data_IF_825573519357
#
_entry.id   IF_825573519357
#
_cell.length_a   1.000
_cell.length_b   1.000
_cell.length_c   1.000
_cell.angle_alpha   90.00
_cell.angle_beta   90.00
_cell.angle_gamma   90.00
#
_symmetry.space_group_name_H-M   'P 1'
#
loop_
_entity.id
_entity.type
_entity.pdbx_description
1 polymer ?
#
# COMPACT_ATOMS: atom_id res chain seq x y z
N UNK A 1 -15.27 7.04 -5.96
CA UNK A 1 -13.96 6.23 -6.37
C UNK A 1 -13.51 6.69 -7.99
N UNK A 2 -13.94 6.68 -8.80
CA UNK A 2 -12.85 7.12 -10.03
C UNK A 2 -12.98 8.26 -10.01
N UNK A 3 -13.59 9.35 -9.20
CA UNK A 3 -13.11 10.83 -9.43
C UNK A 3 -12.59 11.13 -8.01
N UNK A 4 -12.44 10.45 -7.35
CA UNK A 4 -10.99 10.24 -6.04
C UNK A 4 -10.06 10.44 -6.87
N UNK A 5 -10.12 8.73 -7.57
CA UNK A 5 -8.91 8.21 -8.04
C UNK A 5 -8.17 9.54 -9.12
N UNK A 6 -8.77 10.16 -9.87
CA UNK A 6 -8.20 11.17 -10.77
C UNK A 6 -7.89 12.10 -10.48
N UNK A 7 -8.07 12.65 -9.60
CA UNK A 7 -8.13 13.96 -8.56
C UNK A 7 -6.50 13.38 -7.59
N UNK A 8 -6.55 12.45 -7.27
CA UNK A 8 -5.57 11.91 -6.14
C UNK A 8 -4.28 11.40 -7.29
N UNK A 9 -4.41 10.68 -8.46
CA UNK A 9 -3.24 10.14 -8.84
C UNK A 9 -3.31 10.62 -10.46
N UNK A 10 -2.12 11.43 -10.73
CA UNK A 10 -1.85 11.85 -12.09
C UNK A 10 -0.68 11.38 -12.57
N UNK A 11 -1.46 10.43 -14.08
CA UNK A 11 -0.33 10.08 -14.68
C UNK A 11 0.43 11.20 -15.47
N UNK A 12 1.81 10.60 -15.85
CA UNK A 12 2.69 11.41 -16.34
C UNK A 12 2.82 10.91 -18.42
N UNK A 13 3.17 11.70 -19.59
CA UNK A 13 3.34 11.45 -20.26
C UNK A 13 4.54 10.05 -20.81
N UNK A 14 5.45 10.10 -19.73
CA UNK A 14 6.58 8.94 -20.08
C UNK A 14 6.37 7.76 -18.92
N UNK A 15 5.07 7.84 -18.87
CA UNK A 15 4.39 6.82 -17.57
C UNK A 15 4.46 7.20 -16.17
N UNK A 16 3.91 6.25 -15.58
CA UNK A 16 3.98 6.16 -13.83
C UNK A 16 3.07 7.46 -13.65
N UNK A 17 2.42 7.96 -12.18
CA UNK A 17 2.31 9.14 -11.27
C UNK A 17 3.46 9.68 -10.91
N UNK A 18 2.50 10.93 -10.87
CA UNK A 18 4.10 12.47 -10.67
C UNK A 18 3.92 12.12 -8.94
N UNK A 19 2.76 11.96 -8.08
CA UNK A 19 2.81 11.69 -6.47
C UNK A 19 4.06 10.63 -6.22
N UNK A 20 4.08 9.62 -6.96
CA UNK A 20 5.32 8.17 -7.13
C UNK A 20 6.59 8.82 -7.58
N UNK A 21 6.68 9.59 -8.25
CA UNK A 21 7.89 10.24 -8.53
C UNK A 21 8.52 11.39 -7.94
N UNK A 22 7.26 11.76 -7.32
CA UNK A 22 8.09 13.20 -6.28
C UNK A 22 8.35 12.61 -5.12
N UNK A 23 7.48 11.19 -4.04
CA UNK A 23 8.40 10.25 -3.42
C UNK A 23 9.79 10.26 -3.79
N UNK A 24 10.18 9.28 -5.18
CA UNK A 24 10.80 8.39 -5.17
C UNK A 24 12.57 9.66 -5.62
N UNK A 25 11.98 11.47 -5.91
CA UNK A 25 12.99 11.92 -6.01
C UNK A 25 13.23 12.63 -4.64
N UNK A 26 11.89 12.99 -3.79
CA UNK A 26 12.48 13.11 -2.41
C UNK A 26 13.43 11.92 -1.65
N UNK A 27 13.30 11.24 -1.25
CA UNK A 27 14.07 9.84 -1.12
C UNK A 27 15.02 9.84 -1.32
N UNK A 28 15.90 10.08 -3.14
CA UNK A 28 17.03 9.78 -3.49
C UNK A 28 17.85 11.28 -2.78
N UNK A 29 16.98 12.59 -3.09
CA UNK A 29 17.58 13.70 -2.56
C UNK A 29 17.84 13.72 -0.67
N UNK A 30 16.94 13.26 0.07
CA UNK A 30 17.70 12.81 1.17
C UNK A 30 18.47 12.18 1.56
N UNK A 31 18.61 10.68 0.82
CA UNK A 31 19.40 9.84 1.10
C UNK A 31 21.08 9.90 0.47
N UNK A 32 21.00 10.38 -0.55
CA UNK A 32 22.47 10.73 -1.68
C UNK A 32 23.88 11.72 -0.89
N UNK A 33 23.62 12.40 -0.12
CA UNK A 33 24.45 12.92 1.08
C UNK A 33 25.20 11.53 2.04
N UNK A 34 24.86 11.11 2.38
CA UNK A 34 24.99 10.00 3.78
C UNK A 34 25.43 9.19 3.03
N UNK A 35 24.75 8.86 1.74
CA UNK A 35 24.60 7.29 0.87
C UNK A 35 26.74 7.61 0.14
N UNK A 36 26.48 8.90 -0.08
CA UNK A 36 27.90 9.34 -0.19
C UNK A 36 29.20 8.80 0.72
N UNK A 37 28.76 9.67 1.86
CA UNK A 37 29.25 9.49 3.12
C UNK A 37 29.67 7.53 3.24
N UNK A 38 28.82 7.26 3.13
CA UNK A 38 28.44 5.71 3.46
C UNK A 38 29.86 4.89 2.29
N UNK A 39 29.87 5.79 0.91
CA UNK A 39 30.45 5.06 0.46
C UNK A 39 32.40 5.59 0.54
N UNK A 40 32.72 6.71 1.30
CA UNK A 40 34.14 6.91 1.64
C UNK A 40 34.47 6.31 2.98
N UNK A 41 33.32 5.65 3.81
CA UNK A 41 33.32 4.67 4.87
C UNK A 41 34.05 3.70 4.64
N UNK A 42 33.13 3.00 3.72
CA UNK A 42 33.38 1.30 2.99
C UNK A 42 35.27 1.59 2.28
N UNK A 43 35.80 2.47 1.76
CA UNK A 43 36.63 2.72 1.08
C UNK A 43 37.89 2.65 2.14
N UNK A 44 37.23 3.69 3.29
CA UNK A 44 38.72 3.66 4.40
C UNK A 44 38.82 2.55 5.21
N UNK A 45 37.47 2.20 5.13
CA UNK A 45 37.95 0.62 6.05
C UNK A 45 38.38 -0.63 5.74
N UNK A 46 38.42 -0.39 3.95
CA UNK A 46 39.33 -1.37 3.00
C UNK A 46 40.70 -1.13 2.99
N UNK A 47 40.87 0.02 3.32
CA UNK A 47 42.14 0.54 3.00
C UNK A 47 42.83 0.36 4.79
N UNK A 48 42.35 0.56 5.86
CA UNK A 48 42.70 0.27 7.28
C UNK A 48 42.93 -1.18 7.15
N UNK A 49 41.95 -2.37 6.77
CA UNK A 49 42.06 -3.78 6.91
C UNK A 49 43.24 -4.20 6.22
N UNK A 50 43.47 -3.84 5.11
CA UNK A 50 44.58 -3.91 3.72
C UNK A 50 46.21 -3.33 4.60
N UNK A 51 46.15 -2.30 5.33
CA UNK A 51 46.93 -2.14 6.26
C UNK A 51 47.54 -2.79 7.67
N UNK A 52 46.24 -3.03 8.07
CA UNK A 52 46.95 -4.34 9.19
C UNK A 52 47.22 -5.75 8.62
N UNK A 53 46.46 -6.21 7.54
CA UNK A 53 47.08 -7.27 6.49
C UNK A 53 48.37 -7.46 6.23
N UNK A 54 49.15 -6.21 5.88
CA UNK A 54 50.09 -5.90 5.63
C UNK A 54 51.24 -5.45 6.74
N UNK A 55 50.87 -5.55 7.27
CA UNK A 55 51.41 -5.16 8.72
C UNK A 55 51.48 -6.42 9.23
N UNK A 56 50.39 -7.67 9.47
CA UNK A 56 50.60 -8.79 10.00
C UNK A 56 51.75 -9.78 9.14
N UNK A 57 51.77 -9.66 7.99
CA UNK A 57 52.41 -9.74 6.88
C UNK A 57 53.82 -9.81 7.01
N UNK A 58 54.44 -8.11 6.92
CA UNK A 58 55.56 -7.68 7.70
C UNK A 58 55.93 -8.20 9.13
N UNK A 59 55.42 -8.54 10.16
CA UNK A 59 55.52 -8.92 11.06
C UNK A 59 56.20 -10.98 11.82
N UNK A 60 55.03 -11.49 10.39
CA UNK A 60 55.82 -12.63 10.65
C UNK A 60 56.89 -12.64 9.32
N UNK A 61 57.06 -12.00 8.46
CA UNK A 61 58.15 -12.06 7.83
C UNK A 61 59.74 -11.96 9.05
N UNK A 62 59.23 -10.54 9.41
CA UNK A 62 60.67 -10.22 10.33
C UNK A 62 60.50 -11.48 11.77
N UNK A 63 59.59 -12.15 11.88
CA UNK A 63 59.94 -13.60 13.17
C UNK A 63 60.25 -14.18 12.27
N UNK A 64 60.24 -14.77 11.35
CA UNK A 64 60.52 -15.58 10.17
C UNK A 64 62.76 -15.61 10.16
N UNK A 65 62.24 -14.41 9.81
CA UNK A 65 64.03 -14.41 9.57
C UNK A 65 64.87 -14.18 10.35
N UNK A 66 64.30 -13.82 11.89
CA UNK A 66 65.07 -14.11 13.26
C UNK A 66 65.47 -15.90 13.26
N UNK A 67 64.22 -16.82 11.91
CA UNK A 67 64.55 -18.38 12.69
C UNK A 67 66.08 -18.89 11.73
N UNK A 68 66.43 -18.12 10.60
CA UNK A 68 67.45 -18.23 9.73
C UNK A 68 68.85 -17.63 10.33
N UNK A 69 69.39 -18.46 10.01
CA UNK A 69 70.95 -18.59 10.18
C UNK A 69 71.90 -18.10 9.73
N UNK A 70 71.36 -17.05 8.19
CA UNK A 70 72.15 -16.65 7.28
C UNK A 70 71.56 -15.48 7.14
N UNK A 71 70.54 -14.91 7.68
CA UNK A 71 70.58 -13.41 7.56
C UNK A 71 71.62 -12.24 8.05
N UNK A 72 72.14 -11.53 7.02
CA UNK A 72 72.48 -10.22 7.43
C UNK A 72 72.22 -9.41 8.24
N UNK A 73 72.91 -8.69 8.69
CA UNK A 73 71.99 -7.13 9.82
C UNK A 73 71.11 -5.76 8.86
N UNK A 74 71.89 -6.30 7.87
CA UNK A 74 71.44 -5.42 6.61
C UNK A 74 69.89 -5.56 6.50
N UNK A 75 70.51 -6.67 6.29
CA UNK A 75 68.23 -7.33 5.63
C UNK A 75 67.92 -7.48 7.18
N UNK A 76 68.09 -7.91 7.98
CA UNK A 76 67.23 -7.57 9.31
C UNK A 76 66.62 -6.31 9.78
N UNK A 77 67.83 -5.23 9.71
CA UNK A 77 67.39 -3.98 9.43
C UNK A 77 66.24 -3.33 8.67
N UNK A 78 66.33 -3.76 7.61
CA UNK A 78 65.32 -3.40 6.29
C UNK A 78 63.81 -4.46 6.71
N UNK A 79 64.37 -5.23 7.49
CA UNK A 79 62.70 -6.17 8.13
C UNK A 79 62.44 -5.25 8.60
N UNK A 80 62.83 -4.74 9.86
CA UNK A 80 62.53 -3.81 10.73
C UNK A 80 61.85 -3.00 10.41
N UNK A 81 62.39 -1.82 9.44
CA UNK A 81 62.25 -0.79 9.26
C UNK A 81 61.12 -0.81 7.84
N UNK A 82 60.64 -2.02 8.05
CA UNK A 82 59.79 -2.02 7.02
C UNK A 82 58.27 -2.52 8.06
N UNK A 83 58.51 -3.20 9.02
CA UNK A 83 57.43 -3.38 9.92
C UNK A 83 57.11 -2.22 10.81
N UNK A 84 57.78 -1.33 10.88
CA UNK A 84 57.97 0.27 11.47
C UNK A 84 57.04 1.28 10.43
N UNK A 85 56.70 1.27 8.99
CA UNK A 85 56.22 1.90 8.02
C UNK A 85 55.14 1.19 8.22
N UNK A 86 54.93 -0.18 8.41
CA UNK A 86 53.50 -1.11 7.92
C UNK A 86 52.96 -0.51 9.06
N UNK A 87 53.37 -0.14 10.61
CA UNK A 87 52.41 -0.05 11.79
C UNK A 87 51.97 1.61 11.57
N UNK A 88 52.79 2.74 11.08
CA UNK A 88 52.44 4.14 11.02
C UNK A 88 51.62 4.05 9.57
N UNK A 89 51.68 3.31 9.10
CA UNK A 89 50.89 3.09 7.81
C UNK A 89 49.10 2.22 8.53
N UNK A 90 49.16 1.40 9.34
CA UNK A 90 48.16 0.93 10.07
C UNK A 90 47.45 1.84 11.11
N UNK A 91 48.17 2.63 11.29
CA UNK A 91 47.70 3.94 12.56
C UNK A 91 47.10 5.18 11.84
N UNK A 92 47.66 5.49 10.16
CA UNK A 92 47.16 6.64 9.56
C UNK A 92 45.89 6.15 9.38
N UNK A 93 45.81 5.14 8.66
CA UNK A 93 44.80 4.06 8.07
C UNK A 93 43.40 4.24 9.07
N UNK A 94 44.32 3.53 10.25
CA UNK A 94 42.90 4.08 11.42
C UNK A 94 42.19 5.15 11.82
N UNK A 95 43.07 6.53 11.98
CA UNK A 95 42.89 7.92 12.40
C UNK A 95 41.66 8.38 10.78
N UNK A 96 41.99 7.95 10.06
CA UNK A 96 41.45 8.08 8.27
C UNK A 96 40.06 7.84 8.92
N UNK A 97 39.91 6.36 8.77
CA UNK A 97 38.89 5.54 9.25
C UNK A 97 37.87 5.83 10.32
N UNK A 98 38.44 6.32 11.48
CA UNK A 98 37.49 7.38 12.92
C UNK A 98 37.05 7.81 12.44
N UNK A 99 38.11 9.28 11.65
CA UNK A 99 37.28 10.71 11.02
C UNK A 99 36.15 10.38 10.36
N UNK A 100 36.08 9.30 9.55
CA UNK A 100 35.06 8.99 8.45
C UNK A 100 33.44 8.57 9.02
N UNK A 101 34.16 7.66 9.93
CA UNK A 101 32.54 6.85 11.17
C UNK A 101 32.52 8.30 12.18
N UNK A 102 33.19 9.34 12.18
CA UNK A 102 32.64 10.25 12.86
C UNK A 102 31.96 11.35 12.06
N UNK A 103 31.90 11.55 10.54
CA UNK A 103 31.23 12.37 9.91
C UNK A 103 30.57 11.59 9.73
N UNK A 104 30.16 10.43 9.62
CA UNK A 104 28.96 9.71 9.12
C UNK A 104 28.00 9.98 10.11
N UNK A 105 28.54 9.75 11.27
CA UNK A 105 27.64 9.95 12.32
C UNK A 105 26.90 11.12 13.01
N UNK A 106 27.55 11.97 12.26
CA UNK A 106 27.36 13.51 12.60
C UNK A 106 26.43 13.71 11.61
N UNK A 107 26.51 13.25 10.64
CA UNK A 107 25.51 13.27 9.44
C UNK A 107 24.02 12.44 9.44
N UNK A 108 24.24 11.63 10.45
CA UNK A 108 23.07 10.65 10.13
C UNK A 108 21.25 11.61 11.21
N UNK A 109 21.52 12.36 11.77
CA UNK A 109 20.63 13.14 12.20
C UNK A 109 19.62 13.54 11.55
N UNK A 110 20.62 14.23 10.62
CA UNK A 110 20.25 15.26 9.41
C UNK A 110 19.61 14.14 8.40
N UNK A 111 19.98 12.77 8.41
CA UNK A 111 19.55 12.02 7.16
C UNK A 111 18.39 11.51 7.80
N UNK A 112 18.39 10.99 9.00
CA UNK A 112 17.00 10.06 9.83
C UNK A 112 16.09 11.43 9.25
N UNK A 113 15.90 12.24 10.05
CA UNK A 113 14.74 13.77 9.78
C UNK A 113 14.44 14.30 8.17
N UNK A 114 15.23 13.99 7.50
CA UNK A 114 14.91 14.61 5.74
C UNK A 114 14.58 12.97 5.60
N UNK A 115 14.22 11.79 5.87
CA UNK A 115 13.84 10.59 5.07
C UNK A 115 12.49 10.49 5.73
N UNK A 116 12.48 10.82 7.21
CA UNK A 116 11.25 10.80 7.79
C UNK A 116 10.22 11.99 7.27
N UNK A 117 10.66 13.29 6.83
CA UNK A 117 10.01 13.96 6.60
C UNK A 117 9.67 13.89 5.11
N UNK A 118 9.92 12.58 4.49
CA UNK A 118 9.67 12.24 3.20
C UNK A 118 8.20 11.25 3.19
N UNK A 119 8.45 9.95 4.34
CA UNK A 119 7.84 9.26 4.96
C UNK A 119 6.65 9.51 5.60
N UNK A 120 6.64 11.08 6.19
CA UNK A 120 5.27 11.41 6.72
C UNK A 120 4.51 11.98 5.27
N UNK A 121 5.01 12.89 4.37
CA UNK A 121 4.09 13.10 3.61
C UNK A 121 3.82 11.78 2.67
N UNK A 122 4.29 10.63 2.62
CA UNK A 122 3.60 9.48 2.35
C UNK A 122 2.71 9.31 2.78
N UNK A 123 2.86 9.06 4.27
CA UNK A 123 2.36 8.37 5.67
C UNK A 123 0.34 9.53 5.31
N UNK A 124 0.94 10.67 5.32
CA UNK A 124 -0.39 11.59 5.04
C UNK A 124 -1.16 10.93 3.31
N UNK A 125 -0.42 10.57 2.59
CA UNK A 125 -1.05 10.50 1.43
C UNK A 125 -2.09 9.78 1.27
N UNK A 126 -1.55 8.41 2.19
CA UNK A 126 -2.00 7.28 2.45
C UNK A 126 -3.43 7.19 3.21
N UNK A 127 -3.06 7.83 4.20
CA UNK A 127 -4.28 7.95 5.39
C UNK A 127 -5.32 8.79 4.63
N UNK A 128 -5.36 9.71 3.60
CA UNK A 128 -6.38 10.07 2.83
C UNK A 128 -7.53 9.13 2.26
N UNK A 129 -6.42 7.69 1.36
CA UNK A 129 -6.99 6.81 0.69
C UNK A 129 -7.51 5.90 1.83
N UNK A 130 -7.14 5.67 2.93
CA UNK A 130 -7.81 4.72 4.06
C UNK A 130 -9.12 5.09 4.16
N UNK A 131 -9.08 6.65 4.69
CA UNK A 131 -10.28 7.30 5.92
C UNK A 131 -11.38 7.25 4.21
N UNK A 132 -11.11 7.68 3.10
CA UNK A 132 -12.01 7.54 1.49
C UNK A 132 -12.49 5.98 1.65
N UNK A 133 -11.34 5.07 1.40
CA UNK A 133 -12.25 3.47 1.47
C UNK A 133 -13.00 3.33 2.51
N UNK A 134 -12.55 3.60 3.95
CA UNK A 134 -13.87 3.45 4.71
C UNK A 134 -14.75 4.11 4.54
N UNK A 135 -15.25 5.44 4.21
CA UNK A 135 -16.35 6.01 3.84
C UNK A 135 -16.79 5.36 2.83
N UNK A 136 -16.29 5.01 1.33
CA UNK A 136 -16.91 4.48 0.45
C UNK A 136 -17.56 2.89 0.76
N UNK A 137 -16.81 2.20 1.98
CA UNK A 137 -17.49 1.21 2.70
C UNK A 137 -18.67 1.03 3.06
N UNK A 138 -18.63 2.16 3.89
CA UNK A 138 -19.77 2.17 4.83
C UNK A 138 -20.80 2.91 4.06
N UNK A 139 -20.91 3.81 2.76
CA UNK A 139 -21.91 4.21 1.79
C UNK A 139 -22.50 3.09 1.02
N UNK A 140 -21.71 1.63 0.55
CA UNK A 140 -21.69 0.41 0.59
C UNK A 140 -22.23 -0.25 0.92
N UNK A 141 -22.19 -0.12 1.84
CA UNK A 141 -23.20 -0.94 3.46
C UNK A 141 -24.65 -0.27 2.87
N UNK A 142 -24.78 1.02 3.10
CA UNK A 142 -26.13 1.52 3.42
C UNK A 142 -26.79 1.25 2.17
N UNK A 143 -25.91 1.69 0.98
CA UNK A 143 -26.76 1.36 -0.29
C UNK A 143 -27.37 0.39 -0.18
N UNK A 144 -26.74 -1.35 0.16
CA UNK A 144 -27.05 -2.72 -0.16
C UNK A 144 -28.12 -3.10 1.08
N UNK A 145 -28.22 -1.86 2.26
CA UNK A 145 -28.94 -2.46 3.55
C UNK A 145 -30.35 -1.94 2.86
N UNK A 146 -31.52 -3.17 2.39
CA UNK A 146 -32.59 -3.18 1.83
C UNK A 146 -33.49 -2.59 3.46
N UNK A 147 -33.19 -3.00 4.39
CA UNK A 147 -34.09 -2.91 5.74
C UNK A 147 -33.72 -1.94 6.27
N UNK A 148 -32.61 -0.67 5.89
CA UNK A 148 -32.77 0.77 6.40
C UNK A 148 -33.70 1.57 5.55
N UNK A 149 -34.71 0.93 4.57
CA UNK A 149 -35.03 1.33 3.78
C UNK A 149 -36.64 1.35 3.83
N UNK A 150 -37.46 1.92 4.35
CA UNK A 150 -38.78 2.41 4.58
C UNK A 150 -39.41 1.79 3.31
N UNK A 151 -39.47 1.82 2.54
CA UNK A 151 -39.92 1.58 1.36
C UNK A 151 -39.75 -0.22 0.97
N UNK A 152 -39.07 -1.03 1.42
CA UNK A 152 -38.54 -2.00 1.58
C UNK A 152 -39.79 -3.30 1.97
N UNK A 153 -40.55 -2.22 3.27
CA UNK A 153 -41.52 -3.08 3.96
C UNK A 153 -42.33 -2.58 4.18
N UNK A 154 -42.61 -1.50 3.04
CA UNK A 154 -43.94 -0.83 2.87
C UNK A 154 -44.37 -2.06 1.83
N UNK A 155 -43.29 -2.64 1.14
CA UNK A 155 -44.18 -3.62 -0.20
C UNK A 155 -44.48 -4.97 0.96
N UNK A 156 -44.13 -5.31 1.38
CA UNK A 156 -45.08 -5.98 2.06
C UNK A 156 -46.31 -6.26 2.93
N UNK A 157 -45.90 -4.87 3.44
CA UNK A 157 -46.92 -4.35 4.15
C UNK A 157 -48.58 -4.40 3.07
N UNK A 158 -48.34 -3.71 1.92
CA UNK A 158 -49.09 -3.43 0.44
C UNK A 158 -49.26 -4.74 0.45
N UNK A 159 -48.66 -5.74 0.13
CA UNK A 159 -49.12 -7.35 -0.09
C UNK A 159 -49.84 -8.01 0.83
N UNK A 160 -49.94 -7.53 2.22
CA UNK A 160 -50.30 -7.86 3.20
C UNK A 160 -52.36 -7.63 3.18
N UNK A 161 -52.04 -6.46 3.18
CA UNK A 161 -53.19 -5.80 2.97
C UNK A 161 -53.92 -5.84 1.73
N UNK A 162 -53.60 -6.46 0.62
CA UNK A 162 -54.22 -6.35 -0.69
C UNK A 162 -54.75 -7.98 -0.74
N UNK A 163 -54.18 -9.08 -0.06
CA UNK A 163 -54.24 -10.22 0.55
C UNK A 163 -55.68 -10.47 1.63
N UNK A 164 -55.84 -9.42 2.59
CA UNK A 164 -56.73 -9.15 3.27
C UNK A 164 -58.12 -8.74 2.96
N UNK A 165 -58.28 -7.89 1.79
CA UNK A 165 -58.95 -7.73 1.09
C UNK A 165 -59.78 -8.48 -0.01
N UNK A 166 -59.19 -9.62 0.04
CA UNK A 166 -60.12 -10.64 -1.11
C UNK A 166 -61.07 -11.37 -0.34
N UNK A 167 -62.27 -10.92 -0.34
CA UNK A 167 -63.82 -11.54 0.21
C UNK A 167 -64.35 -12.33 -0.73
N UNK A 168 -64.21 -13.93 0.21
CA UNK A 168 -64.98 -14.94 -1.09
C UNK A 168 -66.59 -15.05 -1.09
N UNK A 169 -67.14 -13.98 -0.08
CA UNK A 169 -68.16 -13.95 -0.39
C UNK A 169 -68.93 -12.78 -1.07
N UNK A 170 -68.20 -11.74 -1.55
CA UNK A 170 -67.95 -11.33 -2.74
C UNK A 170 -68.20 -11.89 -4.12
N UNK A 171 -67.06 -12.92 -4.23
CA UNK A 171 -66.72 -13.53 -5.43
C UNK A 171 -68.03 -14.91 -5.71
N UNK A 172 -68.68 -15.24 -4.91
CA UNK A 172 -69.74 -16.32 -4.43
C UNK A 172 -71.05 -15.52 -5.13
N UNK A 173 -71.30 -14.45 -4.63
CA UNK A 173 -72.65 -13.41 -5.29
C UNK A 173 -72.40 -13.15 -6.67
N UNK A 174 -70.82 -12.16 -7.03
CA UNK A 174 -70.58 -12.29 -8.25
C UNK A 174 -71.33 -13.20 -9.18
N UNK A 175 -70.81 -14.58 -8.69
CA UNK A 175 -70.74 -15.68 -9.52
C UNK A 175 -72.23 -16.27 -10.26
N UNK A 176 -72.98 -16.28 -8.98
CA UNK A 176 -74.15 -16.47 -8.73
C UNK A 176 -75.35 -16.00 -9.64
N UNK A 177 -74.86 -14.52 -9.52
CA UNK A 177 -75.43 -13.46 -10.28
C UNK A 177 -75.03 -13.53 -11.90
N UNK A 178 -73.43 -13.57 -11.90
CA UNK A 178 -73.64 -13.52 -13.62
C UNK A 178 -73.56 -14.57 -14.20
N UNK A 179 -73.13 -16.22 -13.42
CA UNK A 179 -73.33 -17.23 -14.06
C UNK A 179 -74.00 -18.37 -13.80
N UNK A 180 -75.16 -17.99 -12.57
CA UNK A 180 -75.65 -18.81 -11.82
C UNK A 180 -77.12 -18.40 -11.66
N UNK A 181 -78.14 -18.70 -10.63
CA UNK A 181 -79.52 -18.25 -10.44
C UNK A 181 -80.18 -17.37 -10.37
N UNK A 182 -78.97 -16.05 -10.09
CA UNK A 182 -79.28 -14.61 -9.93
C UNK A 182 -79.24 -14.09 -11.47
N UNK A 183 -78.98 -14.63 -12.49
CA UNK A 183 -79.03 -14.27 -13.50
C UNK A 183 -80.38 -14.02 -14.22
N UNK A 184 -81.28 -13.31 -15.44
CA UNK A 184 -82.06 -12.96 -15.24
C UNK A 184 -82.71 -13.59 -16.40
N UNK A 185 -83.72 -13.97 -16.24
CA UNK A 185 -84.43 -15.28 -16.96
C UNK A 185 -85.78 -14.91 -17.68
N UNK A 186 -86.10 -15.20 -19.23
CA UNK A 186 -87.27 -14.44 -19.39
C UNK A 186 -88.07 -16.03 -19.57
N UNK A 187 -88.84 -16.28 -18.14
CA UNK A 187 -89.29 -17.65 -18.18
C UNK A 187 -90.25 -17.66 -19.37
N UNK A 188 -90.98 -18.81 -19.99
CA UNK A 188 -91.78 -18.57 -20.71
C UNK A 188 -93.49 -17.97 -20.30
N UNK A 189 -93.66 -17.48 -21.40
CA UNK A 189 -95.37 -16.68 -21.31
C UNK A 189 -95.98 -17.36 -22.71
N UNK A 190 -97.18 -17.33 -22.55
CA UNK A 190 -97.80 -17.39 -23.42
C UNK A 190 -97.71 -16.54 -24.72
N UNK A 191 -97.31 -16.64 -26.17
CA UNK A 191 -96.86 -16.31 -27.46
C UNK A 191 -97.98 -15.95 -28.22
N UNK A 192 -99.03 -14.84 -28.45
CA UNK A 192 -99.77 -14.96 -29.36
C UNK A 192 -99.15 -14.15 -31.13
N UNK A 193 -99.07 -15.06 -32.18
CA UNK A 193 -98.87 -14.57 -32.90
C UNK A 193 -99.42 -13.43 -33.49
N UNK A 194 -99.08 -12.03 -33.40
CA UNK A 194 -99.56 -11.24 -34.34
C UNK A 194 -99.72 -11.08 -35.72
N UNK A 195 -101.03 -11.44 -36.22
CA UNK A 195 -101.30 -11.32 -37.49
C UNK A 195 -100.94 -9.95 -37.96
N UNK A 196 -100.42 -9.21 -38.71
CA UNK A 196 -100.19 -7.86 -39.38
C UNK A 196 -101.57 -7.85 -39.93
N UNK A 197 -102.75 -7.27 -39.92
CA UNK A 197 -103.53 -7.17 -41.58
C UNK A 197 -102.84 -6.19 -42.04
N UNK A 198 -102.97 -6.83 -43.44
CA UNK A 198 -102.01 -5.59 -44.69
C UNK A 198 -102.59 -4.23 -44.46
#
# INVERSE_FOLDING_TARGET
>A
VKNWQKDAFHKQIIGGFKEAKEAEDGFRKAQKPWAKKMKELETAKKVYHLACKEEKLAMTREANSKAEQSITPDQQKKLQDKVEKCKQDVQKALEKYEKVVEEVNKGTPQYMESMEQVFEQCQQFEEKRLNFLKEVLLDIKRHLNLAENSSYSKVYRELEQTIRVADAQEDLRWFRNTCGPGMPMNWPQLEVRSCRRM
#
